data_IF_172215095525
#
_entry.id   IF_172215095525
#
_cell.length_a   1.000
_cell.length_b   1.000
_cell.length_c   1.000
_cell.angle_alpha   90.00
_cell.angle_beta   90.00
_cell.angle_gamma   90.00
#
_symmetry.space_group_name_H-M   'P 1'
#
loop_
_entity.id
_entity.type
_entity.pdbx_description
1 polymer ?
#
# COMPACT_ATOMS: atom_id res chain seq x y z
N UNK A 1 -20.63 -6.29 -18.61
CA UNK A 1 -20.63 -4.94 -17.86
C UNK A 1 -19.24 -5.34 -16.50
N UNK A 2 -18.54 -6.24 -16.62
CA UNK A 2 -17.73 -6.67 -15.39
C UNK A 2 -16.59 -6.37 -15.75
N UNK A 3 -15.59 -5.89 -16.48
CA UNK A 3 -14.28 -6.28 -16.59
C UNK A 3 -13.82 -4.19 -16.05
N UNK A 4 -14.89 -3.21 -15.97
CA UNK A 4 -14.51 -2.23 -15.16
C UNK A 4 -14.40 -2.55 -14.11
N UNK A 5 -14.89 -3.08 -13.44
CA UNK A 5 -14.87 -2.56 -11.56
C UNK A 5 -13.68 -3.65 -11.07
N UNK A 6 -13.00 -4.10 -11.97
CA UNK A 6 -11.45 -4.58 -11.85
C UNK A 6 -10.57 -3.98 -11.86
N UNK A 7 -10.77 -3.32 -13.05
CA UNK A 7 -9.15 -2.42 -13.01
C UNK A 7 -9.25 -1.33 -12.56
N UNK A 8 -10.34 -0.20 -12.41
CA UNK A 8 -9.99 0.36 -11.43
C UNK A 8 -8.87 0.32 -10.18
N UNK A 9 -9.67 -0.36 -8.95
CA UNK A 9 -8.22 -0.65 -7.98
C UNK A 9 -6.94 -1.04 -8.74
N UNK A 10 -7.09 -1.67 -9.55
CA UNK A 10 -5.49 -1.92 -9.97
C UNK A 10 -4.33 -0.74 -10.74
N UNK A 11 -5.44 -0.14 -10.84
CA UNK A 11 -5.00 1.14 -11.96
C UNK A 11 -4.24 2.14 -10.85
N UNK A 12 -4.81 2.20 -9.32
CA UNK A 12 -4.79 2.77 -8.42
C UNK A 12 -3.69 2.50 -7.35
N UNK A 13 -3.62 0.97 -7.39
CA UNK A 13 -2.63 0.51 -6.42
C UNK A 13 -1.18 0.55 -7.42
N UNK A 14 -1.46 0.32 -8.85
CA UNK A 14 0.21 0.55 -9.44
C UNK A 14 0.39 1.96 -9.58
N UNK A 15 -0.40 3.02 -9.59
CA UNK A 15 -0.31 4.60 -9.53
C UNK A 15 0.53 4.79 -8.06
N UNK A 16 -0.23 4.33 -7.05
CA UNK A 16 0.40 4.22 -5.67
C UNK A 16 1.53 3.52 -5.37
N UNK A 17 1.68 2.61 -5.76
CA UNK A 17 3.22 2.32 -5.50
C UNK A 17 4.21 2.82 -6.18
N UNK A 18 4.08 3.19 -7.18
CA UNK A 18 4.91 4.26 -8.08
C UNK A 18 5.20 5.03 -7.51
N UNK A 19 4.32 5.71 -6.94
CA UNK A 19 4.78 7.41 -6.24
C UNK A 19 5.12 6.98 -4.79
N UNK A 20 5.19 6.02 -4.02
CA UNK A 20 5.80 5.49 -2.96
C UNK A 20 6.91 5.21 -3.52
N UNK A 21 7.98 4.70 -3.85
CA UNK A 21 9.10 3.79 -4.66
C UNK A 21 9.69 5.20 -5.06
N UNK A 22 9.19 6.17 -6.09
CA UNK A 22 9.79 7.05 -6.25
C UNK A 22 9.67 8.10 -5.56
N UNK A 23 9.52 8.55 -4.45
CA UNK A 23 9.24 9.23 -3.56
C UNK A 23 9.81 8.34 -2.25
N UNK A 24 10.11 7.88 -2.09
CA UNK A 24 11.57 6.69 -1.30
C UNK A 24 12.47 6.94 -1.72
N UNK A 25 12.95 7.02 -3.05
CA UNK A 25 14.12 7.27 -3.53
C UNK A 25 14.75 8.88 -3.65
N UNK A 26 13.64 9.67 -3.91
CA UNK A 26 13.78 10.80 -3.68
C UNK A 26 14.20 11.40 -2.07
N UNK A 27 13.69 10.55 -1.52
CA UNK A 27 14.20 10.97 0.78
C UNK A 27 15.46 10.27 0.76
N UNK A 28 15.69 9.38 0.10
CA UNK A 28 17.46 8.48 0.07
C UNK A 28 18.21 9.77 -0.59
N UNK A 29 18.00 10.41 -1.46
CA UNK A 29 18.48 11.55 -2.61
C UNK A 29 18.41 13.22 -1.29
N UNK A 30 17.99 13.28 -0.75
CA UNK A 30 18.36 14.08 0.59
C UNK A 30 17.02 15.16 0.57
N UNK A 31 15.62 14.70 -0.51
CA UNK A 31 15.03 15.52 -0.98
C UNK A 31 14.17 16.07 0.28
N UNK A 32 13.80 16.46 1.02
CA UNK A 32 13.20 16.57 2.47
C UNK A 32 11.56 16.89 1.81
N UNK A 33 11.48 17.37 0.85
CA UNK A 33 9.92 18.02 0.10
C UNK A 33 9.38 16.35 -0.68
N UNK A 34 10.19 15.43 -0.87
CA UNK A 34 10.18 14.22 -1.22
C UNK A 34 8.74 13.23 -0.01
N UNK A 35 9.04 13.90 1.03
CA UNK A 35 8.06 12.93 2.27
C UNK A 35 7.05 13.94 2.28
N UNK A 36 6.57 14.68 1.44
CA UNK A 36 5.07 15.26 1.11
C UNK A 36 4.66 14.30 0.10
N UNK A 37 5.45 13.69 -0.80
CA UNK A 37 4.78 13.05 -1.76
C UNK A 37 4.82 11.33 -1.48
N UNK A 38 5.54 11.09 -0.47
CA UNK A 38 5.56 9.35 0.17
C UNK A 38 3.97 9.72 0.63
N UNK A 39 3.69 10.62 1.69
CA UNK A 39 2.35 10.68 2.24
C UNK A 39 1.16 10.46 1.12
N UNK A 40 0.84 11.37 -0.35
CA UNK A 40 0.24 11.06 -0.88
C UNK A 40 0.29 9.76 -1.57
N UNK A 41 1.30 9.24 -2.18
CA UNK A 41 1.29 8.06 -2.53
C UNK A 41 0.56 6.94 -0.94
N UNK A 42 0.89 7.16 0.09
CA UNK A 42 0.72 5.90 0.96
C UNK A 42 -1.04 6.28 1.12
N UNK A 43 -1.59 7.22 1.02
CA UNK A 43 -2.76 8.28 1.61
C UNK A 43 -3.65 7.14 -0.15
N UNK A 44 -3.14 7.59 -1.60
CA UNK A 44 -3.89 6.48 -2.50
C UNK A 44 -3.72 4.97 -2.07
N UNK A 45 -2.83 4.08 -1.56
CA UNK A 45 -2.82 2.89 -1.47
C UNK A 45 -3.65 2.69 -0.26
N UNK A 46 -3.90 3.44 0.92
CA UNK A 46 -4.94 3.22 1.55
C UNK A 46 -6.70 3.18 0.70
N UNK A 47 -6.70 4.34 0.26
CA UNK A 47 -7.91 4.15 -0.68
C UNK A 47 -8.22 3.05 -1.64
N UNK A 48 -6.97 3.00 -1.74
CA UNK A 48 -6.74 1.61 -2.89
C UNK A 48 -7.12 0.39 -2.22
N UNK A 49 -7.02 0.04 -0.96
CA UNK A 49 -7.74 -0.63 -0.22
C UNK A 49 -8.85 -0.87 0.43
N UNK A 50 -9.23 0.69 0.75
CA UNK A 50 -10.71 0.94 0.88
C UNK A 50 -11.84 0.33 -0.05
N UNK A 51 -11.54 0.34 -1.31
CA UNK A 51 -12.10 0.36 -2.53
C UNK A 51 -12.28 -0.77 -2.68
N UNK A 52 -11.06 -1.89 -2.39
CA UNK A 52 -11.07 -3.07 -3.04
C UNK A 52 -11.50 -4.07 -2.32
N UNK A 53 -11.79 -3.59 -0.88
CA UNK A 53 -12.33 -4.63 0.51
C UNK A 53 -14.03 -5.21 -0.44
N UNK A 54 -13.77 -6.46 -0.16
CA UNK A 54 -15.17 -6.42 -0.82
C UNK A 54 -15.81 -6.70 0.74
N UNK A 55 -17.28 -6.03 0.98
CA UNK A 55 -18.56 -6.48 2.14
C UNK A 55 -19.11 -7.58 2.10
N UNK A 56 -18.50 -8.54 1.75
CA UNK A 56 -18.66 -10.53 1.91
C UNK A 56 -18.81 -10.95 3.20
N UNK A 57 -19.41 -11.56 3.22
CA UNK A 57 -19.48 -12.18 4.96
C UNK A 57 -18.40 -13.70 4.99
N UNK A 58 -17.96 -13.71 4.20
CA UNK A 58 -17.08 -14.99 3.79
C UNK A 58 -15.90 -15.16 4.83
N UNK A 59 -15.91 -15.80 5.70
CA UNK A 59 -14.57 -15.86 6.24
C UNK A 59 -13.52 -15.71 5.76
N UNK A 60 -13.05 -16.50 4.56
CA UNK A 60 -11.99 -16.62 3.80
C UNK A 60 -11.62 -15.33 3.29
N UNK A 61 -12.53 -14.29 3.27
CA UNK A 61 -12.48 -12.67 2.57
C UNK A 61 -12.11 -11.85 3.56
N UNK A 62 -12.50 -12.20 5.00
CA UNK A 62 -12.29 -11.63 6.23
C UNK A 62 -10.88 -11.27 6.62
N UNK A 63 -10.12 -12.67 6.41
CA UNK A 63 -8.78 -12.99 6.98
C UNK A 63 -7.97 -11.69 6.03
N UNK A 64 -8.35 -12.11 4.62
CA UNK A 64 -7.12 -11.64 3.68
C UNK A 64 -7.14 -10.08 3.73
N UNK A 65 -8.57 -9.72 4.30
CA UNK A 65 -8.70 -8.19 4.91
C UNK A 65 -7.95 -7.69 5.96
N UNK A 66 -7.84 -8.57 6.96
CA UNK A 66 -6.59 -8.44 8.06
C UNK A 66 -5.43 -8.47 7.59
N UNK A 67 -5.19 -8.97 6.81
CA UNK A 67 -3.73 -9.36 6.63
C UNK A 67 -3.46 -7.90 5.55
N UNK A 68 -4.01 -7.52 4.74
CA UNK A 68 -4.17 -6.07 4.21
C UNK A 68 -3.95 -4.90 4.84
N UNK A 69 -4.92 -5.23 6.02
CA UNK A 69 -4.66 -3.80 7.25
C UNK A 69 -3.86 -3.65 7.71
N UNK A 70 -2.96 -5.18 8.08
CA UNK A 70 -1.35 -5.46 8.40
C UNK A 70 -0.47 -4.10 8.30
N UNK A 71 -0.27 -4.62 5.96
CA UNK A 71 0.28 -4.12 5.54
C UNK A 71 0.19 -2.27 5.51
N UNK A 72 -1.24 -2.05 5.74
CA UNK A 72 -1.82 -0.17 5.98
C UNK A 72 -0.71 0.15 7.07
N UNK A 73 -0.87 -0.47 8.08
CA UNK A 73 -0.51 -0.20 9.36
C UNK A 73 0.68 -0.14 9.57
N UNK A 74 1.66 -0.69 8.70
CA UNK A 74 3.00 -0.53 8.45
C UNK A 74 3.52 0.68 7.20
N UNK A 75 2.71 0.77 6.63
CA UNK A 75 2.80 1.66 5.48
C UNK A 75 2.66 3.48 6.59
N UNK A 76 1.51 3.44 7.13
CA UNK A 76 1.58 4.23 8.02
C UNK A 76 2.41 4.70 9.03
N UNK A 77 3.15 3.68 9.72
CA UNK A 77 4.72 3.76 10.47
C UNK A 77 5.59 4.40 9.92
N UNK A 78 5.81 3.74 8.74
CA UNK A 78 6.85 4.37 7.47
C UNK A 78 6.89 5.61 7.60
N UNK A 79 5.98 6.27 7.44
CA UNK A 79 5.13 7.76 6.85
C UNK A 79 5.85 8.55 7.82
N UNK A 80 5.19 7.68 9.63
CA UNK A 80 5.37 8.61 10.73
C UNK A 80 7.03 8.61 10.87
N UNK A 81 7.92 7.19 10.39
CA UNK A 81 9.36 7.68 11.04
C UNK A 81 9.83 8.27 9.86
N UNK A 82 9.34 8.53 8.49
CA UNK A 82 10.11 9.01 7.69
C UNK A 82 10.23 10.94 8.15
N UNK A 83 8.91 11.20 8.74
CA UNK A 83 8.44 12.45 8.87
C UNK A 83 9.51 12.54 10.13
N UNK A 84 10.31 11.72 11.25
CA UNK A 84 10.83 11.65 12.53
C UNK A 84 12.37 11.52 12.05
N UNK A 85 12.66 11.74 10.65
CA UNK A 85 14.09 11.54 10.58
C UNK A 85 14.92 10.34 10.78
N UNK A 86 14.35 9.05 11.05
CA UNK A 86 14.67 8.54 11.36
C UNK A 86 14.82 7.05 10.34
N UNK A 87 15.85 6.94 10.33
CA UNK A 87 16.09 5.81 9.29
C UNK A 87 15.67 3.96 9.16
N UNK A 88 14.86 4.39 10.21
CA UNK A 88 14.22 2.94 10.68
C UNK A 88 12.96 2.71 9.36
N UNK A 89 12.35 3.95 9.06
CA UNK A 89 11.43 4.31 7.71
C UNK A 89 11.70 2.79 6.77
N UNK A 90 12.71 2.94 6.16
CA UNK A 90 13.26 2.29 5.34
C UNK A 90 12.56 0.29 5.68
N UNK A 91 12.95 0.10 7.11
CA UNK A 91 12.84 -1.34 7.79
C UNK A 91 11.39 -1.22 7.30
N UNK A 92 10.50 -0.48 8.06
CA UNK A 92 8.73 -0.84 8.08
C UNK A 92 8.24 -0.50 6.76
N UNK A 93 8.38 -0.31 5.63
CA UNK A 93 8.87 -0.16 3.99
C UNK A 93 8.69 -1.62 3.44
N UNK A 94 9.84 -1.81 3.88
CA UNK A 94 9.97 -3.13 3.63
C UNK A 94 9.08 -4.43 4.04
N UNK A 95 9.16 -4.39 5.45
CA UNK A 95 8.19 -5.38 6.17
C UNK A 95 6.21 -5.03 5.39
N UNK A 96 6.32 -3.59 4.80
CA UNK A 96 4.98 -3.55 4.59
C UNK A 96 4.81 -3.75 3.02
N UNK A 97 5.94 -3.91 2.35
CA UNK A 97 6.17 -4.27 0.50
C UNK A 97 5.58 -6.28 0.93
N UNK A 98 6.63 -6.84 1.86
CA UNK A 98 6.26 -8.28 1.81
C UNK A 98 5.14 -8.38 2.40
N UNK A 99 4.48 -7.82 3.62
CA UNK A 99 2.89 -7.95 3.48
C UNK A 99 1.78 -7.72 2.57
N UNK A 100 2.11 -6.84 1.42
CA UNK A 100 1.59 -6.70 0.32
C UNK A 100 2.15 -7.57 -1.24
N UNK A 101 3.17 -8.15 -1.21
CA UNK A 101 3.33 -9.33 -1.67
C UNK A 101 2.93 -10.47 -1.52
N UNK A 102 2.54 -10.67 -0.61
CA UNK A 102 1.54 -11.69 0.56
C UNK A 102 0.27 -12.19 -0.04
N UNK A 103 -0.14 -10.52 -0.05
CA UNK A 103 -1.38 -10.52 -0.61
C UNK A 103 -1.58 -10.91 -2.08
N UNK A 104 -0.54 -10.34 -3.00
CA UNK A 104 -0.72 -10.59 -4.10
C UNK A 104 -0.33 -11.61 -4.59
N UNK A 105 -0.09 -12.71 -4.04
CA UNK A 105 -0.42 -14.15 -4.36
C UNK A 105 -1.63 -14.89 -3.92
N UNK A 106 -2.22 -14.16 -2.89
CA UNK A 106 -3.45 -14.80 -2.16
C UNK A 106 -4.84 -14.25 -2.89
N UNK A 107 -4.75 -13.56 -3.90
CA UNK A 107 -5.99 -12.45 -4.38
C UNK A 107 -6.48 -13.91 -5.22
N UNK A 108 -7.96 -14.47 -5.15
CA UNK A 108 -8.53 -15.23 -5.92
C UNK A 108 -8.21 -14.81 -7.34
N UNK A 109 -7.45 -15.79 -8.20
CA UNK A 109 -7.65 -15.90 -9.98
C UNK A 109 -9.04 -16.10 -9.85
N UNK A 110 -9.78 -15.04 -10.29
CA UNK A 110 -11.13 -15.37 -11.33
C UNK A 110 -10.56 -16.15 -12.42
N UNK A 111 -10.92 -17.19 -12.67
CA UNK A 111 -10.41 -17.70 -13.99
C UNK A 111 -11.86 -17.19 -14.95
#
# INVERSE_FOLDING_TARGET
MGKFRLTYPFVIFAVGYIAVILSALAVMLGFQSAQYAFFGGTLLLILGRYLTLPRSDNFRVRRLNGILAVGAIFLIASCYLMYTGRNAWVVTLVIAAIFDFYTSFRYPKEE
#
